data_IF_386310223843
#
_entry.id   IF_386310223843
#
_cell.length_a   1.000
_cell.length_b   1.000
_cell.length_c   1.000
_cell.angle_alpha   90.00
_cell.angle_beta   90.00
_cell.angle_gamma   90.00
#
_symmetry.space_group_name_H-M   'P 1'
#
loop_
_entity.id
_entity.type
_entity.pdbx_description
1 polymer ?
#
# COMPACT_ATOMS: atom_id res chain seq x y z
N UNK A 1 1.38 5.07 12.14
CA UNK A 1 0.74 5.90 11.88
C UNK A 1 1.04 8.04 12.79
N UNK A 2 0.36 8.73 12.30
CA UNK A 2 0.33 10.20 13.05
C UNK A 2 0.41 10.27 14.24
N UNK A 3 -0.94 9.59 14.08
CA UNK A 3 -1.66 9.46 15.78
C UNK A 3 -0.52 8.72 16.51
N UNK A 4 -0.33 7.33 16.31
CA UNK A 4 0.94 6.91 16.90
C UNK A 4 2.58 7.95 17.48
N UNK A 5 2.99 8.92 16.53
CA UNK A 5 3.63 9.65 16.29
C UNK A 5 3.31 10.83 17.91
N UNK A 6 2.11 10.81 17.42
CA UNK A 6 1.31 12.48 18.53
C UNK A 6 1.08 11.84 20.47
N UNK A 7 1.01 10.27 20.64
CA UNK A 7 0.96 9.84 21.56
C UNK A 7 2.16 9.68 22.02
N UNK A 8 3.12 9.15 21.07
CA UNK A 8 4.81 9.14 21.65
C UNK A 8 5.18 10.68 22.64
N UNK A 9 4.91 11.67 21.49
CA UNK A 9 4.89 13.31 21.84
C UNK A 9 4.34 13.46 23.49
N UNK A 10 2.84 12.84 23.53
CA UNK A 10 2.42 12.90 24.80
C UNK A 10 2.82 12.73 25.90
N UNK A 11 3.62 11.41 26.39
CA UNK A 11 4.23 10.21 26.31
C UNK A 11 6.10 11.24 26.77
N UNK A 12 5.94 12.21 26.61
CA UNK A 12 7.63 12.54 25.76
C UNK A 12 8.83 11.75 25.35
N UNK A 13 8.40 10.62 24.69
CA UNK A 13 9.04 9.51 24.06
C UNK A 13 10.02 10.29 22.93
N UNK A 14 9.43 11.02 21.87
CA UNK A 14 10.05 11.66 21.33
C UNK A 14 9.94 13.20 21.56
N UNK A 15 10.19 14.21 20.76
CA UNK A 15 10.07 15.55 20.78
C UNK A 15 9.93 16.26 19.54
N UNK A 16 9.96 15.31 18.80
CA UNK A 16 9.61 15.98 17.37
C UNK A 16 9.69 14.67 16.16
N UNK A 17 8.77 14.43 15.38
CA UNK A 17 8.86 13.69 14.24
C UNK A 17 8.73 14.06 12.72
N UNK A 18 9.10 13.68 11.51
CA UNK A 18 8.80 13.71 10.54
C UNK A 18 8.56 13.23 9.43
N UNK A 19 7.80 13.71 8.17
CA UNK A 19 7.99 12.34 6.97
C UNK A 19 9.05 12.09 6.59
N UNK A 20 9.42 11.19 6.04
CA UNK A 20 10.33 10.66 5.26
C UNK A 20 10.06 10.19 4.00
N UNK A 21 9.07 9.44 3.72
CA UNK A 21 8.30 8.58 2.33
C UNK A 21 7.18 8.20 2.87
N UNK A 22 6.49 8.25 1.70
CA UNK A 22 5.41 7.68 0.89
C UNK A 22 4.93 6.61 0.24
N UNK A 23 4.15 6.00 0.47
CA UNK A 23 4.25 4.67 -0.60
C UNK A 23 1.80 4.71 -1.37
N UNK A 24 2.08 3.80 -2.31
CA UNK A 24 0.58 4.61 -2.94
C UNK A 24 0.30 3.30 -3.27
N UNK A 25 -1.09 2.88 -4.03
CA UNK A 25 -1.72 1.43 -4.19
C UNK A 25 -1.48 1.26 -5.59
N UNK A 26 -1.52 0.52 -6.06
CA UNK A 26 -1.68 -0.61 -7.30
C UNK A 26 -2.38 -1.64 -7.49
N UNK A 27 -2.95 -1.85 -9.01
CA UNK A 27 -3.42 -3.10 -8.88
C UNK A 27 -2.93 -4.58 -9.20
N UNK A 28 -2.34 -5.43 -8.00
CA UNK A 28 -1.04 -6.36 -8.48
C UNK A 28 -2.06 -7.35 -9.71
N UNK A 29 -1.64 -7.98 -10.66
CA UNK A 29 -1.64 -8.84 -11.57
C UNK A 29 -0.77 -9.73 -11.53
N UNK A 30 -1.25 -10.77 -12.57
CA UNK A 30 -0.04 -11.76 -12.85
C UNK A 30 0.16 -11.34 -14.05
N UNK A 31 1.55 -11.59 -14.49
CA UNK A 31 2.51 -11.18 -15.59
C UNK A 31 1.52 -11.11 -17.20
N UNK A 32 1.60 -10.35 -17.43
CA UNK A 32 0.95 -10.03 -19.28
C UNK A 32 -0.17 -9.81 -19.00
N UNK A 33 -1.02 -9.25 -17.67
CA UNK A 33 -2.54 -9.13 -17.31
C UNK A 33 -3.27 -9.86 -17.81
N UNK A 34 -3.90 -10.88 -17.91
CA UNK A 34 -4.18 -12.19 -18.64
C UNK A 34 -6.02 -11.95 -18.77
N UNK A 35 -6.47 -11.12 -17.70
CA UNK A 35 -7.68 -10.36 -17.48
C UNK A 35 -7.88 -8.94 -18.40
N UNK A 36 -6.68 -8.71 -18.84
CA UNK A 36 -6.76 -7.39 -19.19
C UNK A 36 -7.42 -6.17 -18.26
N UNK A 37 -7.22 -5.80 -17.48
CA UNK A 37 -7.43 -4.97 -16.47
C UNK A 37 -6.66 -4.07 -16.50
N UNK A 38 -7.18 -2.61 -16.63
CA UNK A 38 -6.95 -1.07 -17.12
C UNK A 38 -7.24 -0.25 -16.34
N UNK A 39 -8.38 -0.52 -15.18
CA UNK A 39 -8.81 0.45 -13.98
C UNK A 39 -8.98 -0.25 -13.05
N UNK A 40 -9.57 0.77 -11.56
CA UNK A 40 -10.38 0.86 -10.58
C UNK A 40 -11.81 -0.16 -11.11
N UNK A 41 -11.98 0.11 -11.74
CA UNK A 41 -13.48 0.06 -12.11
C UNK A 41 -13.75 -1.37 -12.89
N UNK A 42 -12.94 -2.04 -13.04
CA UNK A 42 -12.65 -3.17 -14.13
C UNK A 42 -12.67 -4.16 -12.19
N UNK A 43 -12.33 -3.91 -10.89
CA UNK A 43 -12.41 -5.23 -10.38
C UNK A 43 -13.80 -5.35 -10.10
N UNK A 44 -14.99 -4.22 -10.43
CA UNK A 44 -16.61 -5.08 -10.17
C UNK A 44 -16.90 -5.90 -11.43
N UNK A 45 -15.95 -6.46 -12.13
CA UNK A 45 -16.48 -7.15 -13.18
C UNK A 45 -16.79 -8.87 -12.96
N UNK A 46 -17.93 -9.23 -13.23
CA UNK A 46 -18.11 -10.57 -12.98
C UNK A 46 -17.12 -11.71 -13.36
N UNK A 47 -16.25 -11.52 -14.06
CA UNK A 47 -15.63 -12.41 -14.20
C UNK A 47 -13.91 -12.40 -13.44
N UNK A 48 -13.87 -11.36 -12.52
CA UNK A 48 -12.71 -10.85 -11.99
C UNK A 48 -12.79 -11.70 -10.46
N UNK A 49 -11.79 -12.23 -9.73
CA UNK A 49 -11.78 -12.68 -8.69
C UNK A 49 -10.65 -11.35 -8.02
N UNK A 50 -11.06 -11.08 -6.70
CA UNK A 50 -10.26 -9.89 -6.03
C UNK A 50 -9.82 -10.25 -4.92
N UNK A 51 -8.68 -10.54 -4.44
CA UNK A 51 -7.86 -10.44 -2.99
C UNK A 51 -7.74 -9.23 -2.57
N UNK A 52 -8.70 -9.06 -1.22
CA UNK A 52 -9.13 -7.86 -1.28
C UNK A 52 -8.43 -7.57 0.52
N UNK A 53 -7.72 -6.59 0.95
CA UNK A 53 -7.09 -6.66 2.41
C UNK A 53 -8.38 -6.24 3.30
N UNK A 54 -8.33 -7.22 4.08
CA UNK A 54 -9.50 -7.08 4.89
C UNK A 54 -9.56 -5.98 6.02
N UNK A 55 -10.39 -5.31 6.56
CA UNK A 55 -10.75 -4.38 7.26
C UNK A 55 -9.70 -4.06 8.77
N UNK A 56 -9.27 -4.88 9.18
CA UNK A 56 -7.91 -4.87 9.86
C UNK A 56 -6.78 -4.28 9.58
N UNK A 57 -6.66 -3.88 7.90
CA UNK A 57 -5.30 -3.46 7.54
C UNK A 57 -5.65 -2.15 7.35
N UNK A 58 -4.34 -1.37 7.69
CA UNK A 58 -4.41 -0.03 7.34
C UNK A 58 -4.55 0.78 5.97
N UNK A 59 -4.20 -0.54 4.91
CA UNK A 59 -4.46 -0.44 3.24
C UNK A 59 -5.90 -0.20 3.44
N UNK A 60 -6.47 -0.81 4.04
CA UNK A 60 -8.48 -0.84 3.36
C UNK A 60 -8.78 0.61 3.66
N UNK A 61 -8.91 1.12 4.15
CA UNK A 61 -9.03 2.80 4.17
C UNK A 61 -8.88 3.55 2.84
N UNK A 62 -7.94 3.58 2.57
CA UNK A 62 -7.38 3.84 1.05
C UNK A 62 -7.86 3.33 0.02
N UNK A 63 -8.17 1.75 0.43
CA UNK A 63 -8.57 1.07 -1.31
C UNK A 63 -10.12 1.23 -0.99
N UNK A 64 -10.65 1.59 0.00
CA UNK A 64 -12.17 1.43 0.04
C UNK A 64 -12.91 3.22 -0.70
N UNK A 65 -11.91 4.17 -0.04
CA UNK A 65 -12.10 5.98 -0.58
C UNK A 65 -11.59 5.97 -1.92
N UNK A 66 -10.49 4.62 -2.57
CA UNK A 66 -10.20 4.51 -4.28
C UNK A 66 -11.46 4.08 -5.07
N UNK A 67 -12.31 2.83 -4.55
CA UNK A 67 -12.97 3.01 -4.67
C UNK A 67 -14.07 3.35 -4.92
N UNK A 68 -14.96 4.58 -4.03
CA UNK A 68 -15.58 5.23 -4.06
C UNK A 68 -15.15 6.52 -4.72
N UNK A 69 -14.24 6.71 -4.66
CA UNK A 69 -13.87 7.90 -6.20
C UNK A 69 -13.89 7.54 -7.26
N UNK A 70 -13.53 6.20 -7.89
CA UNK A 70 -13.30 5.57 -9.21
C UNK A 70 -14.79 5.31 -9.98
N UNK A 71 -15.87 4.75 -8.61
CA UNK A 71 -16.84 4.70 -9.23
C UNK A 71 -18.19 4.53 -8.41
N UNK A 72 -17.42 5.57 -7.30
CA UNK A 72 -18.86 6.06 -6.60
C UNK A 72 -19.20 4.42 -5.04
N UNK A 73 -20.15 4.81 -4.82
CA UNK A 73 -20.85 3.95 -3.41
C UNK A 73 -21.62 2.50 -4.41
N UNK A 74 -21.62 2.67 -5.36
CA UNK A 74 -22.20 1.24 -6.31
C UNK A 74 -20.89 0.73 -6.64
N UNK A 75 -19.52 1.29 -7.03
CA UNK A 75 -18.48 0.24 -7.05
C UNK A 75 -18.08 -0.15 -5.64
N UNK A 76 -17.64 0.38 -4.67
CA UNK A 76 -17.49 0.14 -3.17
C UNK A 76 -18.60 -1.15 -2.84
N UNK A 77 -19.96 -1.17 -3.13
CA UNK A 77 -20.94 -1.99 -2.67
C UNK A 77 -20.92 -3.33 -3.71
N UNK A 78 -20.50 -3.00 -4.73
CA UNK A 78 -20.48 -4.32 -6.05
C UNK A 78 -19.22 -5.01 -5.37
N UNK A 79 -17.80 -4.30 -4.63
CA UNK A 79 -16.55 -4.89 -4.48
C UNK A 79 -16.60 -5.71 -3.22
N UNK A 80 -17.14 -4.91 -2.26
CA UNK A 80 -17.29 -5.12 -0.89
C UNK A 80 -18.15 -5.95 -0.68
N UNK A 81 -19.73 -5.89 -0.91
CA UNK A 81 -20.66 -6.47 -0.53
C UNK A 81 -21.02 -7.62 -1.16
N UNK A 82 -21.46 -7.56 -2.69
CA UNK A 82 -22.21 -8.51 -3.66
C UNK A 82 -20.85 -9.30 -4.09
N UNK A 83 -20.08 -9.40 -4.64
CA UNK A 83 -18.70 -9.83 -5.02
C UNK A 83 -18.16 -10.98 -4.27
N UNK A 84 -18.25 -10.30 -3.07
CA UNK A 84 -17.74 -10.91 -1.12
C UNK A 84 -19.03 -12.11 -1.31
N UNK A 85 -20.49 -11.77 -1.26
CA UNK A 85 -21.13 -12.79 -1.22
C UNK A 85 -21.23 -13.63 -2.29
N UNK A 86 -20.80 -13.64 -3.65
CA UNK A 86 -20.44 -14.30 -4.41
C UNK A 86 -19.23 -14.97 -4.43
N UNK A 87 -18.22 -15.28 -3.26
CA UNK A 87 -17.12 -15.52 -3.11
C UNK A 87 -16.03 -15.17 -4.62
N UNK A 88 -15.87 -14.05 -5.10
CA UNK A 88 -15.15 -13.37 -6.19
C UNK A 88 -14.59 -12.40 -5.85
N UNK A 89 -14.78 -11.71 -4.01
CA UNK A 89 -14.31 -11.01 -3.63
C UNK A 89 -13.54 -11.56 -2.42
N UNK A 90 -12.94 -11.90 -2.06
CA UNK A 90 -11.92 -12.65 -1.13
C UNK A 90 -10.93 -12.05 -0.07
N UNK A 91 -11.45 -11.44 0.80
CA UNK A 91 -10.64 -11.11 2.00
C UNK A 91 -8.86 -11.93 2.46
N UNK A 92 -8.28 -10.81 2.90
CA UNK A 92 -7.33 -11.40 3.15
C UNK A 92 -7.38 -11.91 5.04
N UNK A 93 -7.16 -12.68 5.39
CA UNK A 93 -6.98 -12.38 6.72
C UNK A 93 -6.33 -12.62 7.97
N UNK A 94 -4.60 -12.77 7.21
CA UNK A 94 -3.74 -12.57 8.04
C UNK A 94 -2.85 -11.35 7.74
N UNK A 95 -2.71 -11.18 6.53
CA UNK A 95 -2.09 -10.13 5.70
C UNK A 95 -2.09 -9.78 4.43
N UNK A 96 -2.19 -8.55 3.89
CA UNK A 96 -2.14 -8.40 2.37
C UNK A 96 -0.94 -8.90 1.66
N UNK A 97 -0.09 -9.72 1.91
CA UNK A 97 0.74 -10.67 1.32
C UNK A 97 0.57 -11.84 0.90
N UNK A 98 -1.00 -12.29 1.47
CA UNK A 98 -1.70 -13.52 1.09
C UNK A 98 -2.22 -13.09 -0.88
N UNK A 99 -2.14 -11.83 -1.09
CA UNK A 99 -2.40 -11.61 -2.35
C UNK A 99 -1.82 -12.14 -3.47
N UNK A 100 -0.65 -11.81 -3.67
CA UNK A 100 0.93 -12.46 -4.42
C UNK A 100 0.87 -13.84 -4.30
N UNK A 101 0.37 -14.60 -3.34
CA UNK A 101 0.03 -15.81 -3.12
C UNK A 101 -0.78 -16.60 -4.31
N UNK A 102 -2.15 -15.81 -4.03
CA UNK A 102 -3.22 -15.57 -4.30
C UNK A 102 -3.76 -15.92 -5.66
N UNK A 103 -2.63 -15.03 -6.50
CA UNK A 103 -2.72 -14.80 -7.79
C UNK A 103 -1.86 -15.50 -8.81
N UNK A 104 -0.75 -15.98 -8.08
CA UNK A 104 0.49 -17.35 -8.43
C UNK A 104 -0.46 -19.04 -8.43
N UNK A 105 -1.18 -18.52 -7.20
CA UNK A 105 -2.16 -19.90 -7.28
C UNK A 105 -3.32 -19.65 -8.40
N UNK A 106 -3.53 -18.95 -8.81
CA UNK A 106 -4.93 -18.63 -9.66
C UNK A 106 -6.00 -18.56 -9.23
N UNK A 107 -5.95 -18.10 -7.66
CA UNK A 107 -7.14 -18.50 -7.13
C UNK A 107 -8.04 -16.83 -6.48
N UNK A 108 -7.34 -15.84 -7.46
CA UNK A 108 -7.43 -14.49 -7.79
C UNK A 108 -6.69 -13.53 -8.76
N UNK A 109 -7.36 -13.03 -9.53
CA UNK A 109 -7.09 -12.16 -10.79
C UNK A 109 -6.13 -11.03 -10.55
N UNK A 110 -6.95 -10.08 -9.34
CA UNK A 110 -6.67 -9.09 -9.05
C UNK A 110 -5.91 -8.62 -7.45
N UNK A 111 -5.28 -7.91 -6.73
CA UNK A 111 -5.51 -7.16 -5.59
C UNK A 111 -5.08 -5.76 -5.75
N UNK A 112 -5.56 -5.49 -5.13
CA UNK A 112 -4.77 -3.89 -4.22
C UNK A 112 -3.87 -3.94 -3.42
N UNK A 113 -2.90 -3.43 -3.65
CA UNK A 113 -1.53 -3.53 -3.08
C UNK A 113 -0.68 -2.26 -3.02
N UNK A 114 0.15 -2.12 -1.88
CA UNK A 114 1.04 -0.97 -1.48
C UNK A 114 1.99 -1.31 -2.87
N UNK A 115 2.34 -0.31 -3.79
CA UNK A 115 3.07 -0.59 -5.11
C UNK A 115 4.68 -1.30 -4.12
N UNK A 116 5.24 -0.95 -3.24
CA UNK A 116 6.38 -1.77 -2.40
C UNK A 116 6.41 -3.72 -2.83
N UNK A 117 4.60 -3.95 -2.81
CA UNK A 117 4.65 -5.63 -2.22
C UNK A 117 4.78 -6.01 -3.93
N UNK A 118 4.46 -5.24 -4.95
CA UNK A 118 4.66 -5.79 -6.55
C UNK A 118 6.27 -6.00 -6.79
N UNK A 119 7.17 -4.80 -6.36
CA UNK A 119 7.90 -4.63 -6.01
C UNK A 119 9.05 -6.08 -5.76
N UNK A 120 8.19 -6.18 -4.47
CA UNK A 120 8.99 -7.42 -3.10
C UNK A 120 8.62 -8.51 -3.83
N UNK A 121 7.46 -8.64 -4.32
CA UNK A 121 6.93 -10.04 -5.00
C UNK A 121 7.78 -10.64 -6.34
N UNK A 122 8.16 -9.29 -7.03
CA UNK A 122 8.98 -9.68 -7.96
C UNK A 122 10.50 -10.06 -8.07
N UNK A 123 10.82 -8.85 -6.85
CA UNK A 123 12.04 -9.74 -6.21
C UNK A 123 12.80 -11.21 -5.86
N UNK A 124 10.96 -12.00 -5.16
CA UNK A 124 11.06 -12.74 -4.42
C UNK A 124 10.96 -13.77 -6.01
N UNK A 125 10.74 -13.52 -7.08
CA UNK A 125 10.22 -14.46 -8.55
C UNK A 125 9.45 -14.39 -8.64
N UNK A 126 8.22 -14.03 -8.43
CA UNK A 126 6.94 -14.11 -8.67
C UNK A 126 6.71 -13.18 -9.94
N UNK A 127 5.94 -13.65 -10.56
CA UNK A 127 5.71 -13.75 -12.04
C UNK A 127 3.98 -12.83 -11.93
N UNK A 128 4.54 -11.27 -11.27
CA UNK A 128 3.62 -10.24 -11.24
C UNK A 128 3.70 -9.09 -11.71
N UNK A 129 2.51 -8.25 -12.12
CA UNK A 129 3.02 -6.34 -12.54
C UNK A 129 1.89 -6.22 -11.85
N UNK A 130 2.35 -4.26 -11.87
CA UNK A 130 1.42 -3.43 -11.42
C UNK A 130 0.54 -2.83 -12.65
N UNK A 131 -0.69 -2.85 -12.20
CA UNK A 131 -1.71 -1.79 -13.17
C UNK A 131 -1.62 -0.29 -12.15
N UNK A 132 -1.34 0.58 -13.09
CA UNK A 132 -1.81 1.92 -12.32
C UNK A 132 -3.16 2.35 -12.23
N UNK A 133 -3.30 2.94 -11.15
CA UNK A 133 -4.21 3.72 -10.39
C UNK A 133 -5.08 4.53 -11.70
N UNK A 134 -4.15 5.46 -11.76
CA UNK A 134 -3.76 6.76 -12.26
C UNK A 134 -4.34 7.88 -11.01
N UNK A 135 -3.61 8.91 -12.02
CA UNK A 135 -3.33 10.41 -11.00
C UNK A 135 -4.37 10.49 -10.43
N UNK A 136 -5.57 10.67 -10.82
CA UNK A 136 -6.77 10.83 -10.13
C UNK A 136 -7.31 9.83 -8.68
N UNK A 137 -6.64 9.04 -9.17
CA UNK A 137 -6.88 7.95 -7.77
C UNK A 137 -5.69 7.71 -6.41
N UNK A 138 -4.37 8.23 -7.19
CA UNK A 138 -3.01 8.40 -6.83
C UNK A 138 -3.50 8.97 -4.90
N UNK A 139 -3.16 8.47 -3.91
CA UNK A 139 -2.96 8.91 -2.72
C UNK A 139 -2.06 8.84 -2.27
N UNK A 140 -0.73 9.03 -2.68
CA UNK A 140 0.65 9.05 -1.78
C UNK A 140 1.01 10.08 -1.27
N UNK A 141 0.66 11.62 -1.24
CA UNK A 141 0.33 12.20 -0.65
C UNK A 141 -0.30 12.24 1.06
N UNK A 142 -1.10 11.39 0.96
CA UNK A 142 -1.81 11.27 2.46
C UNK A 142 -1.37 9.67 3.01
N UNK A 143 -0.58 8.96 2.40
CA UNK A 143 0.31 7.59 2.62
C UNK A 143 1.59 8.01 3.30
N UNK A 144 1.64 8.55 4.58
CA UNK A 144 3.01 8.72 5.54
C UNK A 144 3.48 8.28 6.30
N UNK A 145 4.52 7.47 5.96
CA UNK A 145 5.65 7.23 6.81
C UNK A 145 6.51 8.74 7.61
N UNK A 146 6.68 8.20 8.75
CA UNK A 146 7.28 9.13 10.12
C UNK A 146 8.29 8.38 10.64
N UNK A 147 9.25 9.28 11.25
CA UNK A 147 10.43 8.90 11.77
C UNK A 147 10.53 9.97 13.24
N UNK A 148 11.61 9.83 13.63
CA UNK A 148 11.45 10.16 15.10
C UNK A 148 12.86 9.79 15.60
N UNK A 149 13.26 11.05 16.46
CA UNK A 149 14.55 10.13 17.15
C UNK A 149 14.06 10.09 18.72
N UNK A 150 14.26 8.92 19.69
CA UNK A 150 14.18 8.81 20.94
C UNK A 150 14.53 9.79 22.18
N UNK A 151 13.94 10.55 22.63
CA UNK A 151 14.26 11.79 23.85
C UNK A 151 15.50 10.99 24.32
N UNK A 152 15.76 9.32 25.25
CA UNK A 152 16.18 8.64 25.73
C UNK A 152 16.97 7.92 24.67
N UNK A 153 17.60 8.36 23.48
CA UNK A 153 18.38 7.39 22.39
C UNK A 153 19.56 7.29 23.17
N UNK A 154 20.34 6.10 23.45
CA UNK A 154 21.19 5.64 23.96
C UNK A 154 22.70 6.24 23.27
N UNK A 155 22.41 6.39 22.14
CA UNK A 155 23.49 7.32 20.87
C UNK A 155 22.84 8.07 19.84
N UNK A 156 22.62 9.21 20.38
CA UNK A 156 21.35 10.23 20.03
C UNK A 156 22.11 10.80 18.71
N UNK A 157 23.65 11.05 19.08
CA UNK A 157 24.36 11.72 17.44
C UNK A 157 24.34 10.66 16.28
N UNK A 158 24.49 9.26 16.63
CA UNK A 158 24.02 8.54 15.73
C UNK A 158 22.54 8.26 15.05
N UNK A 159 21.68 8.46 16.01
CA UNK A 159 20.39 8.16 15.72
C UNK A 159 20.07 9.57 14.90
N UNK A 160 20.72 10.82 14.99
CA UNK A 160 20.45 12.09 14.23
C UNK A 160 21.37 11.63 12.73
N UNK A 161 22.49 11.53 12.95
CA UNK A 161 22.91 11.12 11.26
C UNK A 161 22.17 9.73 10.96
N UNK A 162 21.66 8.88 11.17
CA UNK A 162 20.57 7.98 10.58
C UNK A 162 19.77 8.88 9.85
N UNK A 163 18.84 9.63 10.46
CA UNK A 163 17.57 10.48 10.00
C UNK A 163 17.67 11.62 8.85
N UNK A 164 19.11 12.22 8.97
CA UNK A 164 19.93 12.71 8.31
C UNK A 164 20.22 12.19 6.95
N UNK A 165 20.59 10.75 7.37
CA UNK A 165 20.95 10.03 5.88
C UNK A 165 19.81 9.50 5.11
N UNK A 166 18.57 9.18 5.82
CA UNK A 166 17.71 8.63 5.21
C UNK A 166 17.03 9.67 4.31
N UNK A 167 16.87 10.91 5.12
CA UNK A 167 16.61 11.88 4.19
C UNK A 167 17.19 12.66 2.47
N UNK A 168 18.80 11.87 2.51
CA UNK A 168 19.46 11.64 1.44
C UNK A 168 19.00 11.62 0.26
N UNK A 169 19.21 12.23 -0.84
CA UNK A 169 18.69 12.17 -1.95
C UNK A 169 19.18 10.67 -2.69
N UNK A 170 20.13 9.87 -1.65
CA UNK A 170 20.55 8.55 -1.99
C UNK A 170 20.30 7.57 -1.57
N UNK A 171 19.55 7.60 -0.25
CA UNK A 171 18.38 7.06 0.47
C UNK A 171 17.40 7.06 -0.24
N UNK A 172 16.61 8.46 -0.56
CA UNK A 172 15.41 8.70 -1.18
C UNK A 172 15.50 7.18 -2.60
N UNK A 173 16.42 7.46 -3.50
CA UNK A 173 16.38 6.65 -4.46
C UNK A 173 16.74 5.56 -4.11
N UNK A 174 17.23 4.82 -2.84
CA UNK A 174 17.04 3.19 -2.50
C UNK A 174 15.57 3.04 -2.34
N UNK A 175 15.05 3.99 -1.40
CA UNK A 175 13.46 3.66 -1.25
C UNK A 175 12.71 3.60 -2.80
N UNK A 176 13.04 4.52 -3.62
CA UNK A 176 12.12 4.43 -5.28
C UNK A 176 12.30 3.32 -5.64
N UNK A 177 13.46 2.54 -5.34
CA UNK A 177 13.96 1.06 -5.85
C UNK A 177 13.17 0.25 -5.54
N UNK A 178 12.83 0.15 -4.37
CA UNK A 178 12.01 -0.57 -3.42
C UNK A 178 10.17 -0.11 -3.80
N UNK A 179 9.85 0.54 -5.01
CA UNK A 179 8.27 1.06 -4.95
C UNK A 179 7.68 2.06 -3.87
N UNK A 180 8.69 3.13 -3.33
CA UNK A 180 8.33 4.03 -2.27
C UNK A 180 8.12 4.96 -3.22
N UNK A 181 7.48 5.97 -2.72
CA UNK A 181 7.32 7.39 -3.21
C UNK A 181 8.22 8.02 -2.06
N UNK A 182 9.49 8.66 -2.81
CA UNK A 182 10.04 9.86 -2.11
C UNK A 182 9.36 10.87 -1.27
N UNK A 183 10.14 11.27 -0.55
CA UNK A 183 9.48 12.57 0.25
C UNK A 183 10.25 13.80 -0.36
N UNK A 184 11.59 13.85 0.00
CA UNK A 184 12.98 14.27 -0.39
C UNK A 184 12.92 14.25 -2.00
N UNK A 185 13.13 15.26 -2.51
CA UNK A 185 13.53 14.89 -4.44
C UNK A 185 15.46 14.86 -3.93
#
# INVERSE_FOLDING_TARGET
>A
TEDAMKELMQQALISEYSVYLHNRIVLMVSEGNPKGIKNVVDLGRDDIRVSQPGSMEDITKYIVDMYSRAGGEKLVNRIMEEKRAEGTTILTVVHHRETPLRIKKGTADVGPVWATEVVNAQKEGLKVEAVEVGPELDQHDRVNYFIAKLSEAPNPENAAAFIDFIKSEKAQKIYEGYGFVPHFA
#
